data_IF_231682783304
#
_entry.id   IF_231682783304
#
_cell.length_a   1.000
_cell.length_b   1.000
_cell.length_c   1.000
_cell.angle_alpha   90.00
_cell.angle_beta   90.00
_cell.angle_gamma   90.00
#
_symmetry.space_group_name_H-M   'P 1'
#
loop_
_entity.id
_entity.type
_entity.pdbx_description
1 polymer ?
#
# COMPACT_ATOMS: atom_id res chain seq x y z
N UNK A 1 32.25 -13.03 -9.58
CA UNK A 1 31.11 -13.15 -9.16
C UNK A 1 31.23 -11.67 -8.42
N UNK A 2 29.55 -10.95 -8.83
CA UNK A 2 29.80 -9.56 -8.27
C UNK A 2 28.51 -9.73 -7.26
N UNK A 3 28.51 -9.29 -6.06
CA UNK A 3 27.99 -8.85 -4.70
C UNK A 3 26.66 -8.49 -5.37
N UNK A 4 25.83 -8.95 -5.79
CA UNK A 4 23.97 -8.11 -5.55
C UNK A 4 23.89 -7.41 -4.32
N UNK A 5 23.94 -6.36 -4.33
CA UNK A 5 23.08 -5.46 -3.55
C UNK A 5 21.63 -5.74 -3.19
N UNK A 6 21.67 -5.86 -2.09
CA UNK A 6 20.15 -6.70 -2.09
C UNK A 6 18.89 -5.44 -1.59
N UNK A 7 18.46 -5.69 -2.42
CA UNK A 7 17.14 -5.19 -2.54
C UNK A 7 16.21 -5.31 -1.51
N UNK A 8 16.06 -4.51 -0.60
CA UNK A 8 15.27 -4.63 0.57
C UNK A 8 13.70 -4.83 0.17
N UNK A 9 12.99 -5.95 -0.12
CA UNK A 9 11.83 -6.08 -0.38
C UNK A 9 11.09 -5.46 0.18
N UNK A 10 9.39 -5.15 -0.41
CA UNK A 10 8.85 -3.90 -0.28
C UNK A 10 8.22 -4.32 0.99
N UNK A 11 8.26 -5.76 1.77
CA UNK A 11 7.79 -6.47 3.07
C UNK A 11 8.56 -7.37 3.19
N UNK A 12 9.52 -6.55 4.44
CA UNK A 12 10.33 -7.69 5.66
C UNK A 12 9.22 -8.30 6.30
N UNK A 13 9.54 -9.74 6.64
CA UNK A 13 8.37 -10.35 7.42
C UNK A 13 8.57 -11.62 6.67
N UNK A 14 8.71 -12.89 7.42
CA UNK A 14 8.65 -14.49 7.51
C UNK A 14 6.66 -14.32 7.30
N UNK A 15 5.77 -13.54 7.18
CA UNK A 15 4.00 -14.00 7.64
C UNK A 15 3.85 -13.09 6.14
N UNK A 16 4.68 -12.24 5.35
CA UNK A 16 4.22 -11.22 4.70
C UNK A 16 4.25 -12.03 3.22
N UNK A 17 3.15 -12.72 2.25
CA UNK A 17 3.45 -13.47 0.85
C UNK A 17 3.06 -11.79 -0.03
N UNK A 18 3.69 -12.05 -0.23
CA UNK A 18 3.95 -10.93 -1.98
C UNK A 18 3.53 -12.00 -3.11
N UNK A 19 2.25 -11.43 -3.41
CA UNK A 19 1.58 -12.55 -4.70
C UNK A 19 1.58 -11.20 -6.20
N UNK A 20 1.84 -11.46 -7.07
CA UNK A 20 1.32 -10.65 -8.15
C UNK A 20 -0.01 -11.31 -8.74
N UNK A 21 -1.13 -10.18 -8.47
CA UNK A 21 -2.51 -10.78 -8.96
C UNK A 21 -2.56 -10.57 -10.64
N UNK A 22 -1.98 -9.29 -11.01
CA UNK A 22 -2.44 -9.61 -12.14
C UNK A 22 -1.66 -7.88 -12.75
N UNK A 23 -1.21 -7.77 -14.06
CA UNK A 23 -0.45 -6.64 -15.09
C UNK A 23 -1.94 -6.18 -15.11
N UNK A 24 -1.92 -4.30 -14.49
CA UNK A 24 -3.01 -3.67 -14.79
C UNK A 24 -2.67 -2.35 -15.72
N UNK A 25 -3.21 -1.70 -16.55
CA UNK A 25 -2.70 -0.75 -17.04
C UNK A 25 -3.59 0.72 -16.65
N UNK A 26 -2.68 1.62 -16.64
CA UNK A 26 -3.35 3.18 -16.56
C UNK A 26 -3.84 3.79 -17.47
N UNK A 27 -5.23 3.97 -17.68
CA UNK A 27 -5.94 4.91 -18.79
C UNK A 27 -5.51 5.84 -18.90
N UNK A 28 -6.08 6.43 -20.51
CA UNK A 28 -5.93 7.74 -20.37
C UNK A 28 -6.19 8.73 -19.74
N UNK A 29 -7.13 8.64 -18.55
CA UNK A 29 -7.43 9.38 -17.50
C UNK A 29 -6.72 9.51 -16.17
N UNK A 30 -5.11 8.62 -16.38
CA UNK A 30 -5.20 8.45 -14.93
C UNK A 30 -5.48 6.93 -14.41
N UNK A 31 -6.62 6.32 -14.64
CA UNK A 31 -7.23 5.31 -14.23
C UNK A 31 -6.92 3.89 -14.06
N UNK A 32 -6.94 3.51 -12.95
CA UNK A 32 -6.65 1.77 -12.99
C UNK A 32 -7.82 0.95 -12.62
N UNK A 33 -7.98 -0.18 -13.36
CA UNK A 33 -9.30 -0.81 -13.65
C UNK A 33 -8.71 -2.07 -12.59
N UNK A 34 -9.15 -2.76 -11.28
CA UNK A 34 -9.19 -3.74 -10.81
C UNK A 34 -9.32 -4.48 -11.03
N UNK A 35 -9.22 -5.96 -11.55
CA UNK A 35 -10.13 -6.88 -11.57
C UNK A 35 -11.44 -7.09 -10.84
N UNK A 36 -12.15 -7.71 -11.06
CA UNK A 36 -13.42 -8.01 -10.29
C UNK A 36 -12.77 -8.77 -9.19
N UNK A 37 -12.50 -10.18 -9.44
CA UNK A 37 -12.23 -11.32 -8.77
C UNK A 37 -11.18 -10.58 -7.60
N UNK A 38 -10.30 -9.66 -8.11
CA UNK A 38 -9.03 -9.06 -6.80
C UNK A 38 -10.68 -8.31 -5.78
N UNK A 39 -11.21 -7.25 -6.70
CA UNK A 39 -11.74 -6.78 -5.84
C UNK A 39 -12.63 -7.22 -4.65
N UNK A 40 -13.00 -8.49 -4.99
CA UNK A 40 -14.32 -9.12 -4.11
C UNK A 40 -13.80 -9.60 -3.09
N UNK A 41 -12.29 -10.60 -3.26
CA UNK A 41 -11.50 -10.83 -2.38
C UNK A 41 -10.79 -10.02 -1.31
N UNK A 42 -10.49 -9.01 -2.46
CA UNK A 42 -9.94 -7.66 -1.21
C UNK A 42 -11.10 -6.80 -0.40
N UNK A 43 -12.32 -6.91 -0.46
CA UNK A 43 -13.41 -6.19 -0.07
C UNK A 43 -13.13 -4.82 -0.27
N UNK A 44 -12.89 -4.61 -1.76
CA UNK A 44 -13.11 -3.25 -1.78
C UNK A 44 -14.62 -3.21 -3.20
N UNK A 45 -15.31 -2.19 -2.70
CA UNK A 45 -16.46 -1.91 -3.21
C UNK A 45 -16.65 -0.55 -3.88
N UNK A 46 -17.74 0.07 -4.42
CA UNK A 46 -17.70 1.53 -4.94
C UNK A 46 -18.03 2.29 -4.02
N UNK A 47 -17.02 3.42 -4.13
CA UNK A 47 -16.90 4.46 -2.73
C UNK A 47 -15.63 4.04 -2.05
N UNK A 48 -15.33 3.08 -1.71
CA UNK A 48 -14.54 2.59 -0.76
C UNK A 48 -13.04 3.67 -1.40
N UNK A 49 -12.23 4.25 -0.16
CA UNK A 49 -11.22 5.26 -0.63
C UNK A 49 -9.95 3.92 -0.13
N UNK A 50 -8.89 3.87 -0.71
CA UNK A 50 -7.69 3.68 -0.52
C UNK A 50 -6.73 4.92 -0.53
N UNK A 51 -5.81 5.08 0.21
CA UNK A 51 -4.74 5.54 0.41
C UNK A 51 -3.58 5.37 -0.40
N UNK A 52 -3.05 6.58 -1.55
CA UNK A 52 -2.04 5.91 -2.03
C UNK A 52 -0.42 6.63 -1.46
N UNK A 53 0.19 5.71 -1.20
CA UNK A 53 1.46 6.00 -0.30
C UNK A 53 2.97 5.70 -1.43
N UNK A 54 3.26 7.34 -1.58
CA UNK A 54 4.46 6.94 -2.58
C UNK A 54 5.45 6.56 -1.31
N UNK A 55 6.96 5.71 -2.50
CA UNK A 55 8.30 5.30 -2.01
C UNK A 55 8.83 5.32 -2.91
N UNK A 56 10.15 6.15 -2.48
CA UNK A 56 10.57 7.29 -2.53
C UNK A 56 12.43 6.37 -2.90
N UNK A 57 13.11 6.54 -4.32
CA UNK A 57 14.47 5.38 -4.12
C UNK A 57 15.46 6.69 -4.60
N UNK A 58 16.03 7.32 -3.71
CA UNK A 58 17.13 8.50 -4.45
C UNK A 58 16.69 9.83 -5.12
N UNK A 59 15.60 9.95 -4.25
CA UNK A 59 14.70 11.24 -4.85
C UNK A 59 13.67 11.09 -5.90
N UNK A 60 13.71 9.99 -6.23
CA UNK A 60 12.51 9.50 -7.54
C UNK A 60 11.20 8.16 -6.88
N UNK A 61 10.11 8.93 -6.90
CA UNK A 61 9.35 8.15 -6.62
C UNK A 61 9.30 6.60 -7.69
N UNK A 62 9.87 5.28 -6.36
CA UNK A 62 9.93 4.32 -7.54
C UNK A 62 8.98 2.70 -7.19
N UNK A 63 7.99 2.78 -6.64
CA UNK A 63 6.94 2.33 -6.41
C UNK A 63 5.65 2.91 -5.75
N UNK A 64 4.75 2.51 -5.50
CA UNK A 64 3.78 3.04 -4.74
C UNK A 64 2.80 2.11 -3.82
N UNK A 65 2.12 2.13 -2.81
CA UNK A 65 1.19 1.39 -1.84
C UNK A 65 -0.18 1.74 -1.73
N UNK A 66 -0.92 0.73 -2.18
CA UNK A 66 -2.49 1.24 -2.04
C UNK A 66 -2.80 0.70 -0.51
N UNK A 67 -3.90 1.04 0.27
CA UNK A 67 -3.96 0.10 1.24
C UNK A 67 -5.37 1.33 1.38
N UNK A 68 -6.12 0.39 2.15
CA UNK A 68 -7.44 0.69 2.73
C UNK A 68 -7.25 1.99 3.56
N UNK A 69 -8.32 3.40 3.70
CA UNK A 69 -8.22 4.32 4.15
C UNK A 69 -8.33 3.76 5.82
N UNK A 70 -9.36 2.66 6.43
CA UNK A 70 -10.17 2.70 7.58
C UNK A 70 -8.06 2.20 8.17
N UNK A 71 -7.74 1.24 7.43
CA UNK A 71 -6.76 0.85 8.14
C UNK A 71 -5.23 1.30 8.24
N UNK A 72 -5.14 3.09 7.74
CA UNK A 72 -4.67 3.61 8.11
C UNK A 72 -4.91 4.60 9.31
N UNK A 73 -6.40 4.60 9.43
CA UNK A 73 -6.87 5.27 10.83
C UNK A 73 -6.72 4.96 11.90
N UNK A 74 -6.74 3.40 11.96
CA UNK A 74 -6.66 2.61 13.19
C UNK A 74 -5.34 2.45 13.37
N UNK A 75 -4.14 2.32 12.43
CA UNK A 75 -2.91 2.90 12.40
C UNK A 75 -2.51 4.03 13.19
N UNK A 76 -2.99 5.30 12.75
CA UNK A 76 -3.02 6.52 13.29
C UNK A 76 -3.56 6.57 15.06
N UNK A 77 -4.68 6.52 15.21
CA UNK A 77 -5.44 5.91 16.70
C UNK A 77 -4.41 5.65 17.61
N UNK A 78 -3.74 4.21 16.81
CA UNK A 78 -3.17 3.33 18.04
C UNK A 78 -1.74 4.01 18.51
N UNK A 79 -1.05 4.46 17.32
CA UNK A 79 0.65 4.86 17.73
C UNK A 79 -0.13 6.64 18.14
N UNK A 80 -0.72 7.76 18.03
CA UNK A 80 -0.92 8.79 18.24
C UNK A 80 -2.03 8.73 19.53
N UNK A 81 -3.23 8.43 19.21
CA UNK A 81 -4.13 8.07 20.39
C UNK A 81 -3.25 8.18 22.11
N UNK A 82 -2.26 7.32 22.53
CA UNK A 82 -1.67 7.60 23.91
C UNK A 82 -1.34 8.96 23.70
N UNK A 83 -1.08 9.21 22.52
CA UNK A 83 -0.12 10.96 22.80
C UNK A 83 -1.26 11.58 22.82
N UNK A 84 -1.92 11.69 22.48
CA UNK A 84 -3.41 12.85 21.94
C UNK A 84 -4.03 12.54 24.24
N UNK A 85 -4.19 11.68 23.87
CA UNK A 85 -5.19 11.01 25.42
C UNK A 85 -4.21 11.83 26.63
N UNK A 86 -2.95 12.01 26.63
CA UNK A 86 -2.23 12.88 27.42
C UNK A 86 -2.32 14.27 27.27
N UNK A 87 -2.60 14.96 26.22
CA UNK A 87 -3.23 16.06 26.40
C UNK A 87 -4.45 16.75 26.61
N UNK A 88 -5.40 15.48 26.82
CA UNK A 88 -6.69 16.27 27.96
C UNK A 88 -6.55 16.21 29.43
#
# INVERSE_FOLDING_TARGET
MAAKRGEKACCPGDSARCRVETLVSVDERGQMVLPKDFRERAGIGAGEKLVLISLERNGEVCCMVLMKAEELGDLVKEKLGPVLGNLA
#
